data_IF_163275057370
#
_entry.id   IF_163275057370
#
_cell.length_a   1.000
_cell.length_b   1.000
_cell.length_c   1.000
_cell.angle_alpha   90.00
_cell.angle_beta   90.00
_cell.angle_gamma   90.00
#
_symmetry.space_group_name_H-M   'P 1'
#
loop_
_entity.id
_entity.type
_entity.pdbx_description
1 polymer ?
#
# COMPACT_ATOMS: atom_id res chain seq x y z
N UNK A 1 -1.36 7.79 19.86
CA UNK A 1 -1.86 9.15 19.82
C UNK A 1 -1.71 9.84 18.33
N UNK A 2 -0.44 9.87 17.81
CA UNK A 2 0.17 10.32 16.36
C UNK A 2 -0.92 9.29 15.29
N UNK A 3 -0.41 7.86 15.67
CA UNK A 3 -0.91 7.21 14.19
C UNK A 3 -2.22 7.14 14.42
N UNK A 4 -2.83 7.05 15.47
CA UNK A 4 -4.29 7.12 15.61
C UNK A 4 -4.99 8.20 15.04
N UNK A 5 -4.47 8.91 15.34
CA UNK A 5 -4.69 10.23 14.89
C UNK A 5 -5.08 10.75 13.11
N UNK A 6 -3.91 9.59 12.19
CA UNK A 6 -3.91 9.85 10.91
C UNK A 6 -4.76 8.60 10.50
N UNK A 7 -5.02 7.81 11.31
CA UNK A 7 -5.89 6.23 10.89
C UNK A 7 -7.24 7.16 10.47
N UNK A 8 -7.68 7.79 11.57
CA UNK A 8 -9.19 8.20 12.15
C UNK A 8 -9.55 8.97 11.40
N UNK A 9 -8.96 10.37 11.09
CA UNK A 9 -8.92 11.50 10.63
C UNK A 9 -9.79 11.26 9.63
N UNK A 10 -11.06 12.06 9.28
CA UNK A 10 -12.08 12.06 8.15
C UNK A 10 -11.41 12.50 7.01
N UNK A 11 -10.74 13.61 6.22
CA UNK A 11 -9.79 14.02 5.78
C UNK A 11 -8.86 13.26 4.99
N UNK A 12 -8.49 12.31 5.81
CA UNK A 12 -7.44 11.55 6.16
C UNK A 12 -5.89 12.33 5.74
N UNK A 13 -5.27 12.09 4.49
CA UNK A 13 -3.93 12.70 4.29
C UNK A 13 -4.33 13.45 3.40
N UNK A 14 -4.85 14.72 3.34
CA UNK A 14 -5.47 15.61 1.92
C UNK A 14 -4.57 15.39 1.10
N UNK A 15 -3.39 15.59 1.33
CA UNK A 15 -2.44 16.12 -0.30
C UNK A 15 -2.15 14.39 -0.79
N UNK A 16 -2.34 13.06 -0.58
CA UNK A 16 -1.90 11.80 -0.43
C UNK A 16 -3.30 11.45 -0.91
N UNK A 17 -4.38 11.10 0.15
CA UNK A 17 -5.00 10.29 0.19
C UNK A 17 -6.21 11.04 0.93
N UNK A 18 -7.66 11.24 0.67
CA UNK A 18 -9.08 12.40 0.93
C UNK A 18 -9.24 11.53 1.90
N UNK A 19 -9.90 10.28 2.77
CA UNK A 19 -10.46 9.60 3.13
C UNK A 19 -9.52 9.05 4.12
N UNK A 20 -10.13 8.12 5.42
CA UNK A 20 -9.67 7.55 6.30
C UNK A 20 -8.79 6.63 5.96
N UNK A 21 -7.71 6.27 6.71
CA UNK A 21 -6.99 5.14 6.44
C UNK A 21 -6.83 3.80 7.09
N UNK A 22 -7.83 3.97 8.51
CA UNK A 22 -8.12 2.66 8.75
C UNK A 22 -9.19 1.68 8.15
N UNK A 23 -9.35 2.46 6.69
CA UNK A 23 -10.23 1.72 5.75
C UNK A 23 -9.55 1.19 4.76
N UNK A 24 -8.97 0.26 3.79
CA UNK A 24 -8.31 0.38 2.82
C UNK A 24 -9.11 0.49 1.67
N UNK A 25 -8.77 1.16 0.35
CA UNK A 25 -9.42 1.18 -0.88
C UNK A 25 -10.54 -0.32 -1.46
N UNK A 26 -11.83 -0.67 -1.51
CA UNK A 26 -12.51 -1.38 -1.84
C UNK A 26 -11.69 -2.62 -3.32
N UNK A 27 -11.13 -1.17 -4.58
CA UNK A 27 -10.87 -1.31 -5.09
C UNK A 27 -9.14 -1.30 -5.59
N UNK A 28 -8.65 -2.43 -5.50
CA UNK A 28 -7.15 -2.44 -5.70
C UNK A 28 -6.71 -1.97 -6.78
N UNK A 29 -7.06 -2.21 -8.15
CA UNK A 29 -6.67 -2.05 -9.16
C UNK A 29 -7.00 -0.51 -9.89
N UNK A 30 -6.65 0.67 -9.18
CA UNK A 30 -7.22 1.80 -8.97
C UNK A 30 -6.39 3.13 -8.53
N UNK A 31 -6.67 4.42 -9.19
CA UNK A 31 -5.89 5.37 -8.49
C UNK A 31 -6.09 5.29 -6.90
N UNK A 32 -7.25 5.23 -6.05
CA UNK A 32 -7.36 5.72 -4.92
C UNK A 32 -5.95 4.40 -4.21
N UNK A 33 -6.26 3.26 -4.45
CA UNK A 33 -5.55 2.23 -3.81
C UNK A 33 -4.15 2.71 -3.94
N UNK A 34 -3.47 3.79 -5.17
CA UNK A 34 -2.10 4.17 -4.69
C UNK A 34 -1.74 4.85 -4.34
N UNK A 35 -2.78 5.89 -4.48
CA UNK A 35 -2.67 7.16 -3.47
C UNK A 35 -3.07 7.15 -2.16
N UNK A 36 -3.91 6.02 -1.60
CA UNK A 36 -3.56 5.28 -0.02
C UNK A 36 -2.47 4.42 -0.24
N UNK A 37 -1.79 3.71 -0.71
CA UNK A 37 -0.32 3.22 -0.18
C UNK A 37 0.89 4.13 -0.28
N UNK A 38 0.54 5.59 -0.81
CA UNK A 38 1.14 6.87 -0.83
C UNK A 38 1.31 7.35 0.68
N UNK A 39 0.26 7.47 1.22
CA UNK A 39 -0.06 7.53 2.43
C UNK A 39 0.33 6.49 3.69
N UNK A 40 0.08 4.91 2.93
CA UNK A 40 1.00 4.17 4.36
C UNK A 40 2.37 4.19 4.00
N UNK A 41 2.62 4.54 2.77
CA UNK A 41 4.18 4.04 3.15
C UNK A 41 5.00 5.39 3.73
N UNK A 42 4.45 7.08 3.91
CA UNK A 42 4.78 7.88 5.03
C UNK A 42 4.67 7.50 6.21
N UNK A 43 3.40 6.30 6.43
CA UNK A 43 3.30 6.33 7.59
C UNK A 43 3.96 4.81 8.14
N UNK A 44 4.47 4.26 7.28
CA UNK A 44 5.34 3.00 7.52
C UNK A 44 6.68 3.10 8.23
N UNK A 45 7.55 4.43 8.12
CA UNK A 45 8.60 4.39 9.03
C UNK A 45 8.35 4.95 9.90
N UNK A 46 7.28 5.49 10.95
CA UNK A 46 7.11 5.10 12.43
C UNK A 46 7.11 4.12 13.38
N UNK A 47 8.01 3.49 13.89
CA UNK A 47 7.93 2.22 14.91
C UNK A 47 6.53 2.27 15.43
N UNK A 48 5.55 2.68 15.78
CA UNK A 48 4.26 2.34 16.18
C UNK A 48 3.31 1.70 14.90
N UNK A 49 3.80 1.72 13.69
CA UNK A 49 3.20 1.68 12.55
C UNK A 49 3.38 -0.14 12.39
N UNK A 50 4.35 -0.81 12.67
CA UNK A 50 5.00 -2.13 12.52
C UNK A 50 3.24 -2.84 12.86
N UNK A 51 2.65 -2.74 14.10
CA UNK A 51 1.27 -3.46 14.58
C UNK A 51 0.39 -2.73 13.88
N UNK A 52 0.17 -1.55 13.85
CA UNK A 52 -1.02 -0.94 13.84
C UNK A 52 -1.68 -0.77 12.15
N UNK A 53 -0.64 -1.23 11.31
CA UNK A 53 -0.93 -1.43 9.84
C UNK A 53 -1.00 -2.61 9.59
N UNK A 54 -1.23 -3.89 10.20
CA UNK A 54 -1.34 -5.45 10.31
C UNK A 54 -2.68 -5.46 9.04
N UNK A 55 -3.72 -4.18 9.20
CA UNK A 55 -4.67 -4.80 8.37
C UNK A 55 -4.36 -4.15 6.50
N UNK A 56 -3.36 -3.72 6.81
CA UNK A 56 -2.98 -3.17 5.71
C UNK A 56 -2.15 -4.12 4.66
N UNK A 57 -1.30 -4.96 5.87
CA UNK A 57 -0.35 -6.15 5.08
C UNK A 57 -1.34 -7.14 4.94
N UNK A 58 -2.75 -7.45 5.98
CA UNK A 58 -3.50 -8.75 5.16
C UNK A 58 -3.96 -7.96 3.71
N UNK A 59 -4.39 -6.77 3.63
CA UNK A 59 -5.16 -6.04 2.63
C UNK A 59 -4.03 -6.48 1.21
N UNK A 60 -2.71 -5.87 1.34
CA UNK A 60 -2.20 -5.90 0.67
C UNK A 60 -1.87 -7.71 -0.35
N UNK A 61 -1.38 -9.05 0.91
CA UNK A 61 -1.89 -9.70 0.66
C UNK A 61 -2.88 -10.22 -0.20
N UNK A 62 -3.86 -10.44 0.26
CA UNK A 62 -5.11 -10.47 -0.49
C UNK A 62 -5.05 -10.48 -2.01
N UNK A 63 -4.04 -9.66 -2.36
CA UNK A 63 -4.55 -8.73 -4.09
C UNK A 63 -2.94 -9.22 -4.54
N UNK A 64 -2.64 -9.72 -3.67
CA UNK A 64 -1.12 -10.52 -4.45
C UNK A 64 -1.66 -11.48 -5.60
N UNK A 65 -1.12 -11.80 -6.49
CA UNK A 65 -0.97 -12.57 -7.53
C UNK A 65 -0.72 -13.95 -7.39
N UNK A 66 -0.85 -15.03 -7.98
CA UNK A 66 0.10 -16.01 -8.01
C UNK A 66 1.12 -16.06 -8.17
N UNK A 67 2.14 -15.38 -9.35
CA UNK A 67 3.32 -15.04 -9.41
C UNK A 67 3.85 -14.09 -7.78
N UNK A 68 3.48 -14.22 -6.93
CA UNK A 68 3.77 -12.97 -6.27
C UNK A 68 3.70 -11.83 -6.13
N UNK A 69 3.13 -10.70 -7.44
CA UNK A 69 3.37 -9.63 -8.18
C UNK A 69 1.87 -9.17 -7.85
N UNK A 70 1.99 -7.54 -7.66
CA UNK A 70 1.12 -6.65 -7.60
C UNK A 70 0.43 -5.75 -9.10
N UNK A 71 -0.73 -5.55 -9.18
CA UNK A 71 -0.82 -4.87 -10.25
C UNK A 71 -1.98 -3.79 -9.83
N UNK A 72 -1.18 -2.62 -9.59
CA UNK A 72 -2.49 -1.04 -9.31
C UNK A 72 -3.40 -1.01 -10.22
N UNK A 73 -3.20 -1.71 -11.43
CA UNK A 73 -3.98 -1.07 -12.96
C UNK A 73 -3.45 -0.07 -13.33
N UNK A 74 -4.03 0.10 -14.90
CA UNK A 74 -4.07 1.26 -15.78
C UNK A 74 -4.57 2.40 -15.25
N UNK A 75 -5.38 2.74 -14.60
CA UNK A 75 -5.82 3.43 -13.70
C UNK A 75 -5.14 4.68 -12.81
N UNK A 76 -4.50 3.95 -12.00
CA UNK A 76 -3.41 3.96 -11.14
C UNK A 76 -2.26 5.32 -11.28
N UNK A 77 -2.18 5.39 -12.79
CA UNK A 77 -1.46 6.43 -12.93
C UNK A 77 -1.88 7.76 -12.53
N UNK A 78 -1.18 8.62 -11.86
CA UNK A 78 -1.36 9.94 -11.23
C UNK A 78 -0.11 11.05 -11.57
N UNK A 79 0.59 10.31 -12.26
CA UNK A 79 1.96 11.56 -12.09
C UNK A 79 2.50 11.93 -10.64
N UNK A 80 2.15 11.38 -9.97
CA UNK A 80 3.32 11.87 -8.69
C UNK A 80 3.46 10.92 -7.52
N UNK A 81 2.59 9.14 -7.68
CA UNK A 81 3.45 8.24 -7.68
C UNK A 81 3.94 7.16 -7.80
N UNK A 82 3.26 7.37 -8.75
CA UNK A 82 3.71 5.81 -10.37
C UNK A 82 3.58 7.43 -11.72
N UNK A 83 4.72 6.95 -12.73
CA UNK A 83 5.48 5.48 -12.46
C UNK A 83 7.06 5.66 -12.03
N UNK A 84 7.75 4.55 -11.37
CA UNK A 84 8.83 4.51 -11.28
C UNK A 84 10.05 4.58 -12.84
N UNK A 85 9.18 3.52 -13.65
CA UNK A 85 9.48 3.64 -14.73
C UNK A 85 9.42 4.45 -15.79
N UNK A 86 9.90 4.74 -17.32
CA UNK A 86 9.00 6.03 -17.55
C UNK A 86 8.08 5.41 -18.59
N UNK A 87 7.57 4.09 -18.25
CA UNK A 87 6.42 4.09 -18.83
C UNK A 87 5.48 3.39 -17.85
N UNK A 88 4.64 3.33 -18.48
CA UNK A 88 2.98 2.28 -17.64
C UNK A 88 2.38 1.24 -18.54
N UNK A 89 3.06 0.39 -19.00
CA UNK A 89 2.84 -0.99 -20.35
C UNK A 89 2.54 -1.89 -18.96
N UNK A 90 1.89 -2.47 -19.30
CA UNK A 90 1.76 -3.99 -18.48
C UNK A 90 2.76 -4.59 -17.56
N UNK A 91 3.87 -4.28 -18.18
CA UNK A 91 5.07 -5.32 -17.71
C UNK A 91 5.67 -4.44 -16.41
N UNK A 92 6.37 -2.99 -17.30
CA UNK A 92 6.35 -1.85 -16.38
C UNK A 92 5.71 -1.48 -14.85
N UNK A 93 4.30 -1.55 -15.47
CA UNK A 93 3.31 -1.37 -14.13
C UNK A 93 3.75 -2.83 -12.75
N UNK A 94 3.30 -3.73 -13.34
CA UNK A 94 3.69 -4.80 -12.57
C UNK A 94 5.06 -4.56 -11.72
N UNK A 95 5.82 -4.43 -12.43
CA UNK A 95 7.46 -4.31 -11.10
C UNK A 95 7.50 -3.11 -10.42
N UNK A 96 7.00 -2.03 -11.03
CA UNK A 96 6.88 -0.67 -10.14
C UNK A 96 5.64 -0.88 -8.88
N UNK A 97 4.56 -1.33 -9.60
CA UNK A 97 3.36 -1.89 -8.30
C UNK A 97 4.44 -2.86 -7.19
N UNK A 98 4.87 -3.64 -7.67
CA UNK A 98 5.26 -4.72 -6.73
C UNK A 98 6.53 -4.63 -6.18
N UNK A 99 7.60 -3.36 -6.36
CA UNK A 99 8.18 -2.73 -6.03
C UNK A 99 8.11 -2.01 -4.54
N UNK A 100 7.30 -1.09 -4.95
CA UNK A 100 6.75 -0.42 -3.97
C UNK A 100 5.53 -0.92 -2.71
N UNK A 101 5.26 -2.16 -3.34
CA UNK A 101 4.22 -2.97 -1.97
C UNK A 101 5.52 -3.75 -1.53
N UNK A 102 6.58 -4.01 -1.95
CA UNK A 102 7.75 -4.36 -1.32
C UNK A 102 8.05 -3.96 -0.34
N UNK A 103 8.66 -3.01 -0.71
CA UNK A 103 9.34 -1.26 0.20
C UNK A 103 8.11 -1.45 1.53
N UNK A 104 6.84 -0.89 1.30
CA UNK A 104 5.79 -1.02 1.78
C UNK A 104 5.85 -2.03 3.32
N UNK A 105 5.76 -3.38 2.55
CA UNK A 105 6.06 -4.92 3.79
C UNK A 105 7.28 -4.96 4.18
N UNK A 106 8.39 -4.03 3.89
CA UNK A 106 9.78 -4.52 4.37
C UNK A 106 9.32 -3.51 5.99
N UNK A 107 9.34 -2.21 5.72
CA UNK A 107 9.24 -1.55 6.61
C UNK A 107 8.08 -1.96 7.68
N UNK A 108 6.77 -3.28 7.40
CA UNK A 108 6.21 -2.76 8.21
C UNK A 108 6.43 -3.87 8.82
N UNK A 109 7.32 -4.91 8.54
CA UNK A 109 8.41 -6.20 8.98
C UNK A 109 7.12 -7.30 8.46
N UNK A 110 6.68 -7.10 7.35
CA UNK A 110 5.69 -8.16 6.75
C UNK A 110 6.05 -9.80 7.13
N UNK A 111 7.27 -10.08 7.08
CA UNK A 111 8.13 -11.46 7.31
C UNK A 111 7.17 -12.16 8.72
N UNK A 112 6.77 -11.72 9.64
CA UNK A 112 6.28 -12.14 10.11
C UNK A 112 4.53 -13.30 10.03
N UNK A 113 4.26 -12.68 8.95
CA UNK A 113 3.20 -13.20 8.44
C UNK A 113 3.68 -14.14 7.64
N UNK A 114 4.20 -14.27 7.09
CA UNK A 114 4.75 -15.65 5.98
C UNK A 114 5.25 -16.67 6.88
N UNK A 115 5.79 -16.22 7.88
CA UNK A 115 5.86 -17.71 8.97
C UNK A 115 4.87 -18.00 9.76
N UNK A 116 3.81 -17.35 9.70
CA UNK A 116 2.64 -17.71 10.32
C UNK A 116 1.81 -18.64 9.72
N UNK A 117 1.66 -19.33 8.93
CA UNK A 117 1.21 -20.60 8.22
C UNK A 117 1.36 -22.04 8.84
N UNK A 118 2.56 -22.02 9.38
CA UNK A 118 2.70 -23.51 10.22
C UNK A 118 2.05 -23.51 11.45
N UNK A 119 1.04 -23.72 11.64
CA UNK A 119 0.58 -24.75 12.57
C UNK A 119 -0.92 -25.40 12.13
#
# INVERSE_FOLDING_TARGET
>A
KFLDYYLTKADGMFYLYDKPLYQPPQVFASRAASCYLAAIEVLSHYESAKRKLDFVVKWLYQYRNKTGQWDFGSQAKDGVHFPLSDRWDANSRVVDSTYRVNKVLSALGAERFENGSGT
#
